data_IF_027272700448
#
_entry.id   IF_027272700448
#
_cell.length_a   1.000
_cell.length_b   1.000
_cell.length_c   1.000
_cell.angle_alpha   90.00
_cell.angle_beta   90.00
_cell.angle_gamma   90.00
#
_symmetry.space_group_name_H-M   'P 1'
#
loop_
_entity.id
_entity.type
_entity.pdbx_description
1 polymer ?
#
# COMPACT_ATOMS: atom_id res chain seq x y z
N UNK A 1 19.15 -13.45 12.77
CA UNK A 1 19.81 -13.87 10.97
C UNK A 1 20.21 -12.69 10.75
N UNK A 2 21.65 -12.22 11.13
CA UNK A 2 21.15 -10.71 10.30
C UNK A 2 21.63 -10.96 8.92
N UNK A 3 20.55 -10.49 7.75
CA UNK A 3 21.00 -10.42 6.30
C UNK A 3 22.44 -10.01 6.03
N UNK A 4 23.20 -10.81 4.65
CA UNK A 4 24.58 -10.13 4.73
C UNK A 4 24.77 -9.36 3.88
N UNK A 5 23.43 -8.81 2.81
CA UNK A 5 23.26 -7.83 2.27
C UNK A 5 22.76 -6.60 2.89
N UNK A 6 23.79 -5.44 1.75
CA UNK A 6 23.26 -3.98 2.33
C UNK A 6 21.86 -3.55 2.70
N UNK A 7 21.43 -3.06 3.98
CA UNK A 7 20.21 -2.94 4.35
C UNK A 7 19.79 -1.56 4.47
N UNK A 8 18.62 -0.63 4.47
CA UNK A 8 18.42 0.31 4.66
C UNK A 8 17.19 0.10 5.66
N UNK A 9 17.20 1.22 7.20
CA UNK A 9 16.60 1.07 8.32
C UNK A 9 15.69 2.36 8.32
N UNK A 10 14.14 2.06 7.91
CA UNK A 10 13.08 2.70 8.06
C UNK A 10 12.41 2.88 9.09
N UNK A 11 11.45 4.01 10.33
CA UNK A 11 11.51 4.34 11.21
C UNK A 11 9.73 3.68 10.77
N UNK A 12 9.25 2.89 11.85
CA UNK A 12 8.09 2.36 11.85
C UNK A 12 6.91 3.28 11.30
N UNK A 13 6.33 3.20 10.40
CA UNK A 13 5.31 4.12 10.02
C UNK A 13 3.87 2.86 9.92
N UNK A 14 2.95 2.71 11.24
CA UNK A 14 2.17 2.05 10.86
C UNK A 14 0.91 2.25 9.75
N UNK A 15 0.53 0.87 9.24
CA UNK A 15 -0.49 0.79 8.13
C UNK A 15 -1.45 1.10 9.20
N UNK A 16 -2.67 1.93 8.46
CA UNK A 16 -4.04 1.86 8.98
C UNK A 16 -4.60 0.37 9.01
N UNK A 17 -4.94 -0.38 9.76
CA UNK A 17 -6.23 -1.41 10.17
C UNK A 17 -7.61 -1.45 10.13
N UNK A 18 -8.14 -1.73 8.96
CA UNK A 18 -9.37 -2.12 8.32
C UNK A 18 -9.57 -3.46 9.24
N UNK A 19 -10.98 -3.67 10.12
CA UNK A 19 -11.49 -5.24 10.50
C UNK A 19 -9.62 -6.11 10.58
N UNK A 20 -8.34 -6.14 11.03
CA UNK A 20 -7.11 -6.65 10.73
C UNK A 20 -6.47 -6.91 9.30
N UNK A 21 -7.29 -6.12 8.46
CA UNK A 21 -6.36 -5.63 7.22
C UNK A 21 -5.74 -4.25 7.08
N UNK A 22 -4.24 -4.38 6.67
CA UNK A 22 -2.80 -3.08 6.78
C UNK A 22 -3.13 -2.95 5.23
N UNK A 23 -3.53 -1.64 5.26
CA UNK A 23 -3.93 -1.39 3.79
C UNK A 23 -2.84 -0.09 3.28
N UNK A 24 -2.65 -0.42 2.13
CA UNK A 24 -1.25 0.56 1.26
C UNK A 24 -2.15 1.39 0.12
N UNK A 25 -1.73 2.67 0.00
CA UNK A 25 -2.02 3.37 -1.62
C UNK A 25 -1.24 2.60 -2.54
N UNK A 26 -1.40 2.50 -3.74
CA UNK A 26 -0.53 2.29 -5.12
C UNK A 26 -0.81 3.06 -5.54
N UNK A 27 -0.12 4.35 -5.69
CA UNK A 27 0.42 5.16 -6.96
C UNK A 27 1.03 5.10 -7.92
N UNK A 28 0.60 5.35 -9.23
CA UNK A 28 0.83 5.25 -10.67
C UNK A 28 1.54 6.78 -11.34
N UNK A 29 3.08 6.74 -11.82
CA UNK A 29 3.27 8.31 -12.63
C UNK A 29 3.68 7.63 -13.89
N UNK A 30 3.19 8.20 -14.91
CA UNK A 30 3.57 7.87 -16.55
C UNK A 30 4.05 9.12 -16.75
N UNK A 31 5.06 9.41 -17.17
CA UNK A 31 5.85 10.34 -17.93
C UNK A 31 5.71 11.62 -16.88
N UNK A 32 5.92 11.49 -15.86
CA UNK A 32 6.05 12.40 -14.66
C UNK A 32 4.96 12.51 -14.21
N UNK A 33 3.80 12.22 -14.65
CA UNK A 33 2.50 13.06 -14.30
C UNK A 33 1.14 11.84 -13.54
N UNK A 34 0.97 12.24 -12.69
CA UNK A 34 -0.15 11.23 -11.86
C UNK A 34 -0.96 10.16 -12.73
N UNK A 35 -1.22 9.22 -12.79
CA UNK A 35 -2.13 8.32 -13.32
C UNK A 35 -2.86 7.54 -13.01
N UNK A 36 -2.57 7.29 -12.01
CA UNK A 36 -3.80 6.17 -10.86
C UNK A 36 -3.82 5.51 -9.77
N UNK A 37 -4.45 5.17 -9.43
CA UNK A 37 -4.21 5.09 -7.95
C UNK A 37 -4.89 3.06 -7.76
N UNK A 38 -4.47 2.52 -7.05
CA UNK A 38 -4.89 1.32 -6.61
C UNK A 38 -4.75 1.33 -4.50
N UNK A 39 -5.64 0.38 -4.02
CA UNK A 39 -5.59 -0.01 -2.76
C UNK A 39 -5.51 -1.33 -2.64
N UNK A 40 -4.09 -2.09 -2.04
CA UNK A 40 -3.80 -3.04 -1.55
C UNK A 40 -4.25 -3.07 -0.12
N UNK A 41 -4.42 -4.71 0.55
CA UNK A 41 -4.73 -5.14 1.88
C UNK A 41 -4.02 -6.36 2.10
N UNK A 42 -3.27 -6.72 3.35
CA UNK A 42 -2.79 -8.16 3.60
C UNK A 42 -3.14 -8.31 5.23
N UNK A 43 -3.12 -9.27 5.70
CA UNK A 43 -3.54 -9.76 6.99
C UNK A 43 -2.04 -9.38 8.01
N UNK A 44 -1.26 -8.86 7.22
CA UNK A 44 0.11 -9.04 7.41
C UNK A 44 0.69 -7.30 7.62
N UNK A 45 2.03 -7.12 7.85
CA UNK A 45 2.33 -5.64 8.28
C UNK A 45 3.22 -5.20 6.81
N UNK A 46 3.26 -6.43 6.07
CA UNK A 46 3.87 -5.94 4.57
C UNK A 46 2.68 -7.02 3.93
N UNK A 47 2.55 -5.52 2.80
CA UNK A 47 1.97 -6.21 1.09
C UNK A 47 2.65 -7.05 0.71
N UNK A 48 2.52 -8.13 0.19
CA UNK A 48 3.36 -9.14 0.14
C UNK A 48 2.61 -9.75 -1.77
N UNK A 49 2.90 -10.64 -2.68
CA UNK A 49 2.50 -11.64 -3.65
C UNK A 49 1.11 -12.11 -3.03
N UNK A 50 0.22 -12.28 -2.25
CA UNK A 50 -0.80 -12.76 -1.52
C UNK A 50 -1.90 -11.38 -1.33
N UNK A 51 -1.52 -9.89 -0.97
CA UNK A 51 -2.00 -9.05 -1.05
C UNK A 51 -2.98 -8.88 -1.45
N UNK A 52 -4.42 -8.49 -1.55
CA UNK A 52 -5.82 -8.27 -2.31
C UNK A 52 -5.71 -7.07 -2.76
N UNK A 53 -6.31 -6.94 -4.16
CA UNK A 53 -6.24 -5.71 -4.75
C UNK A 53 -7.84 -5.65 -4.86
N UNK A 54 -7.88 -4.20 -3.92
CA UNK A 54 -9.43 -3.96 -3.46
C UNK A 54 -10.07 -2.87 -4.63
N UNK A 55 -11.47 -3.08 -4.67
CA UNK A 55 -11.90 -2.07 -5.16
C UNK A 55 -11.98 -0.78 -4.98
N UNK A 56 -12.14 -0.20 -5.81
CA UNK A 56 -12.23 1.72 -5.41
C UNK A 56 -12.78 2.59 -6.24
N UNK A 57 -13.43 3.55 -5.36
CA UNK A 57 -14.11 4.54 -6.26
C UNK A 57 -13.84 6.23 -5.18
N UNK A 58 -13.15 7.16 -6.41
CA UNK A 58 -13.60 8.24 -5.97
C UNK A 58 -14.62 8.67 -6.47
N UNK A 59 -15.14 9.25 -5.37
CA UNK A 59 -16.39 10.18 -5.27
C UNK A 59 -16.06 11.76 -5.58
N UNK A 60 -17.19 12.54 -5.94
CA UNK A 60 -17.21 14.07 -5.66
C UNK A 60 -17.83 14.35 -4.43
N UNK A 61 -17.51 15.47 -4.05
CA UNK A 61 -18.24 15.94 -2.77
C UNK A 61 -19.78 15.91 -3.05
N UNK A 62 -20.62 15.33 -2.61
CA UNK A 62 -21.94 15.24 -2.88
C UNK A 62 -22.37 14.47 -3.73
N UNK A 63 -22.08 13.56 -4.38
CA UNK A 63 -22.11 12.07 -4.84
C UNK A 63 -22.46 11.12 -3.38
#
# INVERSE_FOLDING_TARGET
>A
MVREEPCCYQELAPLPDFDGNRVVLGAWVVEGEAAGLGIRESAGPVTDGYARFLPHVILQPGA
#
